data_IF_704492277365
#
_entry.id   IF_704492277365
#
_cell.length_a   1.000
_cell.length_b   1.000
_cell.length_c   1.000
_cell.angle_alpha   90.00
_cell.angle_beta   90.00
_cell.angle_gamma   90.00
#
_symmetry.space_group_name_H-M   'P 1'
#
loop_
_entity.id
_entity.type
_entity.pdbx_description
1 polymer ?
#
# COMPACT_ATOMS: atom_id res chain seq x y z
N UNK A 1 -21.89 23.22 -9.14
CA UNK A 1 -21.52 21.94 -8.27
C UNK A 1 -20.21 21.60 -8.33
N UNK A 2 -19.36 22.38 -8.14
CA UNK A 2 -17.67 21.51 -7.96
C UNK A 2 -17.52 20.39 -7.56
N UNK A 3 -17.71 19.10 -7.91
CA UNK A 3 -17.20 18.14 -7.09
C UNK A 3 -15.42 18.11 -7.65
N UNK A 4 -14.53 18.72 -6.43
CA UNK A 4 -13.39 18.05 -6.09
C UNK A 4 -12.76 16.53 -6.17
N UNK A 5 -12.37 16.09 -6.83
CA UNK A 5 -11.50 14.23 -6.93
C UNK A 5 -11.27 14.26 -5.30
N UNK A 6 -11.64 13.27 -4.80
CA UNK A 6 -11.16 12.88 -3.89
C UNK A 6 -9.68 12.33 -3.58
N UNK A 7 -8.86 13.04 -2.90
CA UNK A 7 -7.13 12.55 -3.08
C UNK A 7 -7.10 11.57 -2.88
N UNK A 8 -6.52 10.84 -3.53
CA UNK A 8 -5.87 9.39 -3.65
C UNK A 8 -4.76 9.66 -2.56
N UNK A 9 -4.98 9.24 -1.25
CA UNK A 9 -3.87 9.01 -0.29
C UNK A 9 -2.88 8.23 -0.48
N UNK A 10 -2.05 8.30 -0.76
CA UNK A 10 -0.45 8.16 -0.99
C UNK A 10 -0.06 7.87 0.43
N UNK A 11 -0.16 6.62 0.81
CA UNK A 11 0.12 6.38 1.97
C UNK A 11 1.71 7.38 2.28
N UNK A 12 1.34 8.07 3.27
CA UNK A 12 2.41 9.18 3.26
C UNK A 12 3.46 8.31 3.90
N UNK A 13 4.73 8.30 3.41
CA UNK A 13 5.86 7.55 4.69
C UNK A 13 6.11 8.22 6.07
N UNK A 14 5.55 9.55 6.42
CA UNK A 14 5.31 10.15 7.72
C UNK A 14 3.93 9.48 8.20
N UNK A 15 4.13 9.45 9.89
CA UNK A 15 2.82 8.96 10.66
C UNK A 15 1.68 10.00 10.54
N UNK A 16 0.62 9.78 10.53
CA UNK A 16 -0.73 10.69 10.52
C UNK A 16 -0.44 11.55 11.90
N UNK A 17 -1.36 12.52 12.10
CA UNK A 17 -1.95 13.30 12.88
C UNK A 17 -2.32 11.82 14.00
N UNK A 18 -3.68 11.26 13.78
CA UNK A 18 -3.98 10.64 14.61
C UNK A 18 -2.80 10.02 15.46
N UNK A 19 -1.97 8.68 14.96
CA UNK A 19 -0.76 7.98 15.38
C UNK A 19 0.08 8.63 15.73
N UNK A 20 0.37 9.77 16.10
CA UNK A 20 0.92 11.03 16.60
C UNK A 20 0.52 11.25 18.10
N UNK A 21 -1.08 11.42 17.88
CA UNK A 21 -1.74 11.61 18.92
C UNK A 21 -1.74 10.44 19.77
N UNK A 22 -2.12 9.31 19.33
CA UNK A 22 -1.86 7.86 20.21
C UNK A 22 -0.81 7.78 20.81
N UNK A 23 0.49 7.62 20.21
CA UNK A 23 1.87 7.72 21.06
C UNK A 23 2.27 8.99 22.23
N UNK A 24 1.49 9.88 22.37
CA UNK A 24 2.21 11.21 22.90
C UNK A 24 1.02 10.88 23.88
N UNK A 25 -0.37 10.37 24.17
CA UNK A 25 -1.08 9.70 24.49
C UNK A 25 -0.68 8.43 25.90
N UNK A 26 -0.01 7.62 24.87
CA UNK A 26 0.46 6.68 25.84
C UNK A 26 1.53 7.00 26.53
N UNK A 27 2.24 7.61 26.47
CA UNK A 27 3.18 8.50 27.22
C UNK A 27 3.03 8.97 28.00
N UNK A 28 2.19 10.36 28.13
CA UNK A 28 0.79 10.64 29.02
C UNK A 28 0.97 9.88 29.94
N UNK A 29 -0.10 8.66 30.04
CA UNK A 29 -0.12 7.57 30.80
C UNK A 29 0.99 6.86 31.22
N UNK A 30 2.10 6.49 30.57
CA UNK A 30 3.42 5.84 31.41
C UNK A 30 3.41 6.92 32.28
N UNK A 31 3.26 8.16 32.45
CA UNK A 31 3.83 9.42 33.14
C UNK A 31 3.56 9.58 34.46
N UNK A 32 1.93 9.80 34.14
CA UNK A 32 0.67 9.65 35.27
C UNK A 32 1.13 8.22 36.27
N UNK A 33 1.39 7.11 35.54
CA UNK A 33 1.46 5.70 35.96
C UNK A 33 2.69 5.93 37.38
N UNK A 34 3.26 6.60 36.80
CA UNK A 34 5.04 6.90 37.69
C UNK A 34 4.87 8.08 38.63
N UNK A 35 3.81 9.25 38.39
CA UNK A 35 3.43 9.76 39.52
C UNK A 35 4.91 10.77 39.61
N UNK A 36 5.37 10.82 38.92
CA UNK A 36 6.84 12.28 38.49
C UNK A 36 6.56 13.34 38.19
N UNK A 37 7.06 14.47 38.72
CA UNK A 37 7.26 15.92 38.48
C UNK A 37 8.69 15.97 38.25
N UNK A 38 9.73 15.22 38.52
CA UNK A 38 10.74 15.50 38.00
C UNK A 38 11.17 15.76 36.50
N UNK A 39 12.01 16.90 36.14
CA UNK A 39 12.11 17.27 35.05
C UNK A 39 12.93 16.54 34.01
N UNK A 40 13.52 15.25 34.51
CA UNK A 40 14.74 14.71 33.81
C UNK A 40 13.63 13.65 33.27
N UNK A 41 12.83 13.09 34.60
CA UNK A 41 12.02 12.25 33.55
C UNK A 41 10.47 12.64 32.63
N UNK A 42 10.77 13.81 32.75
CA UNK A 42 9.62 14.17 31.55
C UNK A 42 10.59 14.15 30.21
N UNK A 43 12.09 14.76 30.31
CA UNK A 43 12.74 14.99 29.06
C UNK A 43 12.90 13.92 28.48
N UNK A 44 13.01 12.38 29.25
CA UNK A 44 13.52 11.32 28.95
C UNK A 44 12.16 10.37 28.42
N UNK A 45 10.60 10.86 28.99
CA UNK A 45 9.54 10.04 28.17
C UNK A 45 9.02 10.71 26.80
N UNK A 46 9.12 12.24 26.81
CA UNK A 46 9.79 12.91 25.51
C UNK A 46 10.79 12.45 24.45
N UNK A 47 11.94 12.08 24.52
CA UNK A 47 12.78 11.84 23.79
C UNK A 47 12.72 10.06 23.40
N UNK A 48 12.17 9.10 24.16
CA UNK A 48 11.45 7.76 23.80
C UNK A 48 10.07 7.73 22.79
N UNK A 49 9.45 9.06 23.08
CA UNK A 49 8.70 9.53 21.92
C UNK A 49 8.67 9.35 20.44
N UNK A 50 9.69 10.81 20.17
CA UNK A 50 10.93 10.85 19.04
C UNK A 50 11.32 9.86 18.94
N UNK A 51 12.07 8.96 19.70
CA UNK A 51 12.49 8.21 18.87
C UNK A 51 12.05 6.74 18.15
N UNK A 52 10.51 6.86 18.55
CA UNK A 52 9.46 6.23 18.68
C UNK A 52 8.39 6.48 17.03
N UNK A 53 8.43 7.68 17.14
CA UNK A 53 8.21 8.12 16.10
C UNK A 53 9.51 7.85 14.69
N UNK A 54 10.53 8.09 15.00
CA UNK A 54 11.42 8.01 14.33
C UNK A 54 11.88 6.59 13.40
N UNK A 55 11.45 5.46 14.89
CA UNK A 55 11.82 4.68 14.22
C UNK A 55 10.15 3.94 13.54
N UNK A 56 9.02 4.55 13.91
CA UNK A 56 8.21 3.81 13.00
C UNK A 56 7.94 4.96 11.55
N UNK A 57 8.49 6.19 11.58
CA UNK A 57 8.86 6.59 10.04
C UNK A 57 10.00 6.12 9.07
N UNK A 58 11.19 4.92 9.84
CA UNK A 58 11.88 4.87 8.92
C UNK A 58 11.48 3.04 8.31
N UNK A 59 11.13 2.66 9.51
CA UNK A 59 9.92 1.14 8.71
C UNK A 59 8.76 1.76 7.84
N UNK A 60 8.37 2.62 7.83
CA UNK A 60 7.20 2.99 6.57
C UNK A 60 8.22 3.53 5.13
N UNK A 61 9.47 4.00 5.58
CA UNK A 61 10.23 4.44 4.37
C UNK A 61 10.84 2.87 3.77
N UNK A 62 11.09 2.15 4.62
CA UNK A 62 11.58 1.21 4.28
C UNK A 62 10.87 0.19 3.22
N UNK A 63 9.42 0.42 3.63
CA UNK A 63 8.77 -0.44 3.31
C UNK A 63 8.66 0.11 2.09
N UNK A 64 7.95 1.29 1.65
CA UNK A 64 7.44 1.92 0.11
C UNK A 64 9.11 2.03 -0.27
N UNK A 65 10.51 1.86 0.23
CA UNK A 65 12.12 2.09 -0.80
C UNK A 65 11.77 0.70 -1.48
N UNK A 66 11.32 -0.56 -0.86
CA UNK A 66 10.74 -1.82 -1.53
C UNK A 66 10.36 -2.39 -2.35
N UNK A 67 8.84 -1.40 -2.10
CA UNK A 67 7.76 -1.84 -2.85
C UNK A 67 8.15 -0.58 -4.21
N UNK A 68 9.18 0.10 -4.29
CA UNK A 68 9.96 1.06 -5.20
C UNK A 68 10.78 0.05 -5.96
N UNK A 69 11.42 -0.99 -5.72
CA UNK A 69 12.13 -1.81 -6.33
C UNK A 69 11.27 -2.37 -7.81
N UNK A 70 11.92 -2.63 -9.13
CA UNK A 70 11.69 -2.65 -10.33
C UNK A 70 11.47 -4.19 -10.07
N UNK A 71 10.30 -5.03 -10.16
CA UNK A 71 10.09 -6.43 -10.35
C UNK A 71 9.44 -6.42 -8.70
N UNK A 72 9.32 -6.25 -7.96
CA UNK A 72 8.04 -6.09 -6.63
C UNK A 72 7.01 -6.56 -6.67
N UNK A 73 6.08 -7.26 -6.46
CA UNK A 73 4.96 -7.96 -6.58
C UNK A 73 4.02 -6.72 -5.55
N UNK A 74 3.67 -5.95 -5.72
CA UNK A 74 2.17 -5.28 -5.06
C UNK A 74 0.63 -5.87 -4.98
N UNK A 75 0.46 -5.76 -3.91
CA UNK A 75 -1.19 -6.45 -4.03
C UNK A 75 -2.16 -5.98 -4.72
N UNK A 76 -2.97 -6.86 -5.50
CA UNK A 76 -3.78 -6.37 -6.39
C UNK A 76 -4.78 -5.24 -5.60
N UNK A 77 -5.01 -5.06 -5.03
CA UNK A 77 -5.95 -4.06 -4.39
C UNK A 77 -5.31 -2.72 -4.51
N UNK A 78 -3.92 -3.01 -4.87
CA UNK A 78 -2.93 -1.07 -5.05
C UNK A 78 -2.58 -1.21 -6.73
N UNK A 79 -3.48 -2.19 -7.54
CA UNK A 79 -3.12 -1.76 -8.96
C UNK A 79 -3.87 -0.94 -9.85
N UNK A 80 -3.20 0.18 -10.66
CA UNK A 80 -3.66 0.85 -11.58
C UNK A 80 -5.08 0.23 -11.80
N UNK A 81 -5.82 1.70 -12.31
CA UNK A 81 -7.11 1.19 -13.32
C UNK A 81 -6.78 1.68 -14.75
N UNK A 82 -7.22 0.55 -15.55
CA UNK A 82 -7.17 0.88 -17.20
C UNK A 82 -5.55 0.62 -17.42
N UNK A 83 -4.65 -0.06 -16.96
CA UNK A 83 -3.15 0.15 -17.29
C UNK A 83 -3.02 -1.47 -17.40
N UNK A 84 -2.37 -1.83 -18.59
CA UNK A 84 -1.99 -2.82 -18.68
C UNK A 84 -0.51 -3.22 -17.79
N UNK A 85 -0.90 -4.24 -17.21
CA UNK A 85 0.19 -4.86 -15.83
C UNK A 85 0.34 -6.04 -15.77
N UNK A 86 1.04 -6.69 -15.52
CA UNK A 86 1.55 -8.32 -15.04
C UNK A 86 0.97 -8.58 -13.71
N UNK A 87 0.25 -9.16 -14.04
CA UNK A 87 0.21 -9.75 -12.72
C UNK A 87 -0.16 -11.13 -12.56
N UNK A 88 -0.25 -11.67 -11.61
CA UNK A 88 0.00 -12.83 -11.11
C UNK A 88 -1.73 -13.60 -10.19
N UNK A 89 -1.25 -15.07 -9.85
CA UNK A 89 -2.16 -15.63 -8.99
C UNK A 89 -1.67 -16.25 -7.94
N UNK A 90 -1.07 -15.84 -6.73
CA UNK A 90 -0.11 -16.85 -5.94
C UNK A 90 0.03 -18.07 -5.84
N UNK A 91 -1.03 -18.94 -6.26
CA UNK A 91 -1.18 -20.30 -6.48
C UNK A 91 -0.78 -21.06 -7.93
N UNK A 92 -0.48 -19.81 -8.52
CA UNK A 92 -0.51 -20.21 -10.00
C UNK A 92 1.26 -19.99 -10.42
N UNK A 93 1.74 -20.91 -10.95
CA UNK A 93 3.45 -20.38 -11.68
C UNK A 93 3.03 -19.33 -12.54
N UNK A 94 2.46 -19.30 -13.88
CA UNK A 94 2.05 -18.49 -14.49
C UNK A 94 1.95 -17.11 -13.89
N UNK A 95 2.35 -15.60 -15.40
CA UNK A 95 2.01 -14.33 -15.06
C UNK A 95 1.17 -14.09 -16.32
N UNK A 96 0.68 -13.36 -16.19
CA UNK A 96 -0.74 -12.95 -17.18
C UNK A 96 -0.23 -11.64 -17.36
N UNK A 97 -0.78 -10.66 -18.48
CA UNK A 97 -0.52 -9.18 -18.46
C UNK A 97 -2.35 -8.85 -19.12
N UNK A 98 -2.71 -8.21 -17.65
CA UNK A 98 -3.80 -8.04 -17.37
C UNK A 98 -4.14 -6.51 -17.47
N UNK A 99 -5.63 -5.92 -18.04
CA UNK A 99 -5.97 -4.49 -17.53
C UNK A 99 -7.44 -4.66 -16.50
N UNK A 100 -7.25 -3.34 -15.25
CA UNK A 100 -7.97 -3.31 -14.68
C UNK A 100 -9.82 -2.50 -15.03
N UNK A 101 -10.69 -3.26 -15.17
CA UNK A 101 -11.92 -2.07 -15.31
C UNK A 101 -12.42 -2.50 -14.19
N UNK A 102 -12.65 -1.15 -13.55
CA UNK A 102 -13.30 -1.16 -12.15
C UNK A 102 -15.18 -0.99 -12.81
N UNK A 103 -16.11 -1.58 -11.51
CA UNK A 103 -17.56 -1.59 -12.24
C UNK A 103 -17.84 -0.89 -10.99
N UNK A 104 -18.97 -0.20 -11.01
CA UNK A 104 -19.71 0.78 -9.89
C UNK A 104 -20.43 -0.05 -9.26
N UNK A 105 -20.06 -0.62 -7.90
CA UNK A 105 -21.17 -1.59 -7.09
C UNK A 105 -21.00 -3.07 -7.73
N UNK A 106 -19.90 -3.58 -8.03
CA UNK A 106 -19.54 -4.98 -8.85
C UNK A 106 -18.20 -4.81 -8.15
N UNK A 107 -17.43 -5.95 -8.46
CA UNK A 107 -16.02 -6.51 -8.35
C UNK A 107 -15.19 -5.95 -9.93
N UNK A 108 -13.97 -5.73 -9.50
CA UNK A 108 -13.19 -5.56 -10.37
C UNK A 108 -13.49 -6.51 -11.85
N UNK A 109 -13.24 -6.12 -12.91
CA UNK A 109 -12.76 -7.01 -13.98
C UNK A 109 -11.73 -6.92 -14.65
N UNK A 110 -10.98 -7.81 -14.67
CA UNK A 110 -9.74 -8.25 -14.89
C UNK A 110 -9.67 -8.42 -17.05
N UNK A 111 -9.11 -8.18 -17.18
CA UNK A 111 -9.25 -8.27 -18.58
C UNK A 111 -7.93 -8.73 -19.28
N UNK A 112 -7.38 -9.70 -19.68
CA UNK A 112 -6.12 -10.46 -20.17
C UNK A 112 -6.07 -10.09 -21.68
N UNK A 113 -4.39 -9.22 -21.67
CA UNK A 113 -3.97 -9.20 -22.83
C UNK A 113 -4.03 -10.26 -24.06
N UNK A 114 -4.25 -10.14 -25.02
CA UNK A 114 -4.01 -10.88 -26.08
C UNK A 114 -5.37 -12.24 -26.79
N UNK A 115 -5.92 -12.78 -25.87
CA UNK A 115 -7.00 -13.35 -26.27
C UNK A 115 -8.56 -12.32 -25.73
N UNK A 116 -7.88 -11.15 -24.62
CA UNK A 116 -9.27 -10.63 -24.42
C UNK A 116 -10.52 -11.05 -23.40
N UNK A 117 -9.70 -12.40 -22.89
CA UNK A 117 -11.09 -13.24 -21.60
C UNK A 117 -10.72 -12.24 -20.94
N UNK A 118 -11.93 -12.28 -19.59
CA UNK A 118 -11.80 -11.79 -18.77
C UNK A 118 -13.11 -12.54 -17.82
N UNK A 119 -12.47 -12.05 -15.84
CA UNK A 119 -13.06 -12.52 -15.04
C UNK A 119 -15.14 -12.75 -15.31
N UNK A 120 -15.31 -11.67 -16.33
CA UNK A 120 -17.06 -11.71 -16.29
C UNK A 120 -16.73 -12.36 -17.37
N UNK A 121 -16.23 -13.07 -18.39
CA UNK A 121 -16.55 -13.69 -19.15
C UNK A 121 -16.07 -15.03 -19.33
N UNK A 122 -15.45 -15.05 -18.46
CA UNK A 122 -15.02 -16.71 -18.69
C UNK A 122 -14.49 -17.31 -17.16
N UNK A 123 -15.53 -18.18 -16.73
CA UNK A 123 -15.29 -19.12 -15.54
C UNK A 123 -13.61 -19.48 -14.97
N UNK A 124 -12.99 -20.33 -15.91
CA UNK A 124 -11.62 -20.49 -15.80
C UNK A 124 -10.44 -19.48 -15.86
N UNK A 125 -11.11 -17.81 -16.09
CA UNK A 125 -10.18 -17.31 -15.67
C UNK A 125 -10.06 -16.40 -14.21
N UNK A 126 -9.21 -16.52 -13.48
CA UNK A 126 -9.82 -16.19 -11.93
C UNK A 126 -8.88 -14.95 -11.92
N UNK A 127 -9.33 -14.09 -10.68
CA UNK A 127 -9.19 -12.19 -10.18
C UNK A 127 -7.48 -12.92 -9.84
N UNK A 128 -6.58 -12.15 -10.37
CA UNK A 128 -5.22 -12.23 -9.94
C UNK A 128 -5.13 -11.61 -8.66
N UNK A 129 -4.14 -11.99 -7.49
CA UNK A 129 -3.35 -11.33 -6.29
C UNK A 129 -2.24 -10.46 -6.23
N UNK A 130 -1.51 -10.85 -7.34
CA UNK A 130 -0.36 -9.34 -7.37
C UNK A 130 -0.25 -8.92 -8.50
N UNK A 131 0.40 -7.89 -8.78
CA UNK A 131 0.92 -7.11 -9.71
C UNK A 131 1.94 -6.33 -10.05
N UNK A 132 2.63 -6.08 -10.74
CA UNK A 132 4.00 -5.17 -11.17
C UNK A 132 3.70 -4.88 -12.04
N UNK A 133 4.44 -3.16 -12.65
CA UNK A 133 4.94 -2.65 -13.86
C UNK A 133 5.26 -3.35 -14.79
N UNK A 134 4.78 -3.20 -16.22
CA UNK A 134 5.70 -3.73 -17.33
C UNK A 134 6.53 -2.88 -17.32
N UNK A 135 7.64 -3.73 -17.19
CA UNK A 135 8.96 -3.44 -17.73
C UNK A 135 9.38 -2.76 -18.73
N UNK A 136 9.39 -1.77 -19.24
CA UNK A 136 9.83 -0.91 -20.44
C UNK A 136 10.95 -1.83 -21.47
N UNK A 137 11.57 -2.57 -20.34
CA UNK A 137 13.05 -3.42 -20.82
C UNK A 137 12.09 -4.63 -21.26
N UNK A 138 12.84 -5.30 -22.70
CA UNK A 138 12.34 -6.56 -22.95
C UNK A 138 10.74 -6.99 -23.53
N UNK A 139 11.32 -6.92 -25.10
CA UNK A 139 10.62 -7.32 -25.66
C UNK A 139 9.93 -8.71 -25.99
N UNK A 140 8.83 -8.75 -25.72
CA UNK A 140 8.40 -10.52 -26.23
C UNK A 140 7.24 -9.83 -26.47
N UNK A 141 6.61 -9.54 -27.45
CA UNK A 141 5.35 -9.52 -28.71
C UNK A 141 6.01 -10.84 -29.25
N UNK A 142 5.52 -12.17 -29.33
CA UNK A 142 5.86 -12.64 -30.54
C UNK A 142 4.65 -14.11 -30.34
#
# INVERSE_FOLDING_TARGET
MTDTPKNNVTASAFPSQEEIRALAEKALEEMQAKGTTEREAWVSSYENVIMSYRRLALAKQQIADKEALPGYWRPISTAPEHVWIRTKLSTEKGENVCMRIPHKGYEDEWVERGTGISTVTHHSFAAPDRWRPLSQAGGDDA
#
